data_IF_690340654020
#
_entry.id   IF_690340654020
#
_cell.length_a   1.000
_cell.length_b   1.000
_cell.length_c   1.000
_cell.angle_alpha   90.00
_cell.angle_beta   90.00
_cell.angle_gamma   90.00
#
_symmetry.space_group_name_H-M   'P 1'
#
loop_
_entity.id
_entity.type
_entity.pdbx_description
1 polymer ?
#
# COMPACT_ATOMS: atom_id res chain seq x y z
N UNK A 1 -1.10 -5.29 -24.01
CA UNK A 1 -0.26 -4.90 -23.27
C UNK A 1 0.10 -6.06 -22.20
N UNK A 2 0.64 -7.00 -22.40
CA UNK A 2 0.68 -8.45 -21.35
C UNK A 2 1.15 -7.84 -19.86
N UNK A 3 -0.03 -8.26 -18.90
CA UNK A 3 -0.34 -7.33 -17.29
C UNK A 3 1.07 -8.05 -17.16
N UNK A 4 2.07 -7.03 -16.74
CA UNK A 4 3.54 -7.32 -15.77
C UNK A 4 2.56 -7.90 -14.47
N UNK A 5 3.04 -8.83 -13.31
CA UNK A 5 2.96 -9.25 -12.41
C UNK A 5 3.76 -9.23 -11.37
N UNK A 6 3.65 -9.50 -9.92
CA UNK A 6 4.31 -9.46 -8.90
C UNK A 6 4.54 -11.13 -8.90
N UNK A 7 6.39 -11.64 -8.63
CA UNK A 7 7.00 -12.69 -8.07
C UNK A 7 6.98 -13.03 -6.60
N UNK A 8 6.31 -13.78 -5.85
CA UNK A 8 6.56 -14.08 -4.51
C UNK A 8 7.29 -14.90 -4.59
N UNK A 9 8.94 -15.24 -4.10
CA UNK A 9 9.90 -15.88 -3.20
C UNK A 9 9.92 -16.28 -1.82
N UNK A 10 9.06 -17.43 -1.40
CA UNK A 10 8.96 -17.86 -0.29
C UNK A 10 10.29 -19.01 0.14
N UNK A 11 10.24 -19.88 -0.38
CA UNK A 11 11.60 -20.43 -0.40
C UNK A 11 12.78 -20.38 -0.67
N UNK A 12 14.10 -20.78 0.29
CA UNK A 12 14.97 -20.07 0.22
C UNK A 12 16.09 -21.04 -1.68
N UNK A 13 16.91 -20.31 -2.12
CA UNK A 13 17.12 -20.67 -3.09
C UNK A 13 17.78 -19.44 -3.85
N UNK A 14 18.01 -19.43 -5.19
CA UNK A 14 18.79 -18.63 -5.90
C UNK A 14 17.78 -18.10 -7.03
N UNK A 15 17.72 -16.26 -6.95
CA UNK A 15 17.52 -15.65 -8.16
C UNK A 15 18.54 -15.09 -9.23
N UNK A 16 18.75 -15.79 -10.32
CA UNK A 16 19.56 -15.45 -11.43
C UNK A 16 19.15 -14.54 -12.74
N UNK A 17 20.08 -13.77 -13.18
CA UNK A 17 19.53 -14.00 -14.70
C UNK A 17 19.92 -15.08 -15.52
N UNK A 18 19.37 -15.39 -16.45
CA UNK A 18 20.00 -15.88 -17.75
C UNK A 18 19.39 -15.19 -19.43
N UNK A 19 19.75 -14.56 -19.97
CA UNK A 19 19.53 -13.90 -21.25
C UNK A 19 18.21 -13.08 -20.63
N UNK A 20 17.48 -12.78 -21.36
CA UNK A 20 15.79 -12.14 -21.02
C UNK A 20 14.97 -12.64 -19.67
N UNK A 21 15.43 -13.79 -19.30
CA UNK A 21 14.64 -14.83 -18.12
C UNK A 21 15.37 -14.76 -16.65
N UNK A 22 14.65 -14.55 -15.72
CA UNK A 22 14.57 -14.51 -14.61
C UNK A 22 14.34 -15.90 -13.68
N UNK A 23 15.71 -16.61 -13.47
CA UNK A 23 15.39 -17.61 -12.97
C UNK A 23 15.90 -17.83 -11.45
N UNK A 24 14.32 -18.54 -10.68
CA UNK A 24 14.42 -19.13 -9.73
C UNK A 24 14.73 -20.66 -9.10
N UNK A 25 16.13 -20.58 -8.81
CA UNK A 25 16.66 -22.16 -8.13
C UNK A 25 16.21 -22.01 -7.19
N UNK A 26 15.61 -23.46 -6.61
CA UNK A 26 14.96 -23.96 -5.02
C UNK A 26 16.66 -24.42 -4.39
N UNK A 27 16.76 -24.68 -2.95
CA UNK A 27 17.85 -25.13 -2.60
C UNK A 27 17.95 -26.76 -2.98
N UNK A 28 16.41 -27.92 -3.30
CA UNK A 28 16.34 -28.54 -3.95
C UNK A 28 17.20 -29.39 -5.39
N UNK A 29 16.97 -27.57 -5.90
CA UNK A 29 17.72 -27.64 -7.55
C UNK A 29 16.46 -27.56 -8.45
N UNK A 30 14.94 -27.03 -8.01
CA UNK A 30 13.92 -27.06 -9.13
C UNK A 30 14.21 -25.95 -9.70
N UNK A 31 14.40 -25.36 -10.81
CA UNK A 31 14.40 -24.31 -11.74
C UNK A 31 13.04 -23.68 -11.99
N UNK A 32 12.74 -22.36 -11.94
CA UNK A 32 11.29 -22.35 -12.58
C UNK A 32 12.05 -20.90 -13.43
N UNK A 33 11.56 -20.86 -14.81
CA UNK A 33 12.00 -19.91 -15.47
C UNK A 33 10.50 -18.78 -15.45
N UNK A 34 10.88 -17.13 -15.36
CA UNK A 34 9.98 -16.50 -15.77
C UNK A 34 10.37 -15.20 -16.56
N UNK A 35 10.05 -15.34 -17.70
CA UNK A 35 10.32 -13.93 -18.98
C UNK A 35 10.14 -12.51 -18.15
N UNK A 36 11.69 -11.74 -18.14
CA UNK A 36 11.25 -10.57 -17.62
C UNK A 36 9.78 -9.91 -18.26
N UNK A 37 9.46 -9.82 -19.16
CA UNK A 37 8.68 -8.63 -19.78
C UNK A 37 7.57 -9.28 -19.17
N UNK A 38 7.21 -10.05 -18.10
CA UNK A 38 5.64 -10.38 -17.18
C UNK A 38 6.24 -9.90 -16.06
N UNK A 39 6.94 -9.55 -15.53
CA UNK A 39 7.44 -9.35 -13.83
C UNK A 39 7.49 -8.21 -14.16
N UNK A 40 6.70 -7.42 -12.94
CA UNK A 40 6.95 -6.21 -12.25
C UNK A 40 7.37 -6.28 -11.38
N UNK A 41 7.68 -6.79 -10.00
CA UNK A 41 8.11 -6.94 -9.39
C UNK A 41 8.47 -7.81 -8.30
N UNK A 42 10.01 -8.27 -7.77
CA UNK A 42 9.89 -9.84 -6.98
C UNK A 42 9.47 -8.96 -5.57
N UNK A 43 9.18 -10.23 -4.47
CA UNK A 43 9.35 -9.98 -3.21
C UNK A 43 9.84 -11.20 -2.75
N UNK A 44 11.31 -11.03 -2.27
CA UNK A 44 12.32 -11.45 -1.49
C UNK A 44 11.73 -12.07 -0.04
N UNK A 45 10.69 -13.07 0.52
CA UNK A 45 10.48 -13.66 1.78
C UNK A 45 11.50 -14.51 2.28
N UNK A 46 12.29 -15.65 1.09
CA UNK A 46 13.30 -16.54 1.79
C UNK A 46 14.54 -15.66 2.06
N UNK A 47 15.21 -17.05 2.32
CA UNK A 47 17.09 -16.52 2.18
C UNK A 47 17.20 -17.00 0.74
N UNK A 48 17.51 -15.78 -0.16
CA UNK A 48 17.69 -15.78 -1.14
C UNK A 48 19.42 -15.16 -2.04
N UNK A 49 20.04 -16.11 -2.35
CA UNK A 49 20.85 -15.61 -3.31
C UNK A 49 21.01 -14.40 -4.34
N UNK A 50 21.82 -13.73 -4.69
CA UNK A 50 21.46 -12.58 -5.87
C UNK A 50 23.13 -12.81 -5.54
N UNK A 51 22.93 -11.82 -7.35
CA UNK A 51 24.65 -11.56 -8.24
C UNK A 51 24.44 -10.17 -8.78
N UNK A 52 25.18 -9.32 -8.55
CA UNK A 52 25.64 -8.53 -9.54
C UNK A 52 25.15 -8.53 -11.38
N UNK A 53 25.11 -9.53 -11.78
CA UNK A 53 24.65 -9.59 -13.33
C UNK A 53 23.04 -9.30 -12.98
N UNK A 54 22.14 -9.77 -12.01
CA UNK A 54 20.76 -9.86 -11.57
C UNK A 54 20.73 -8.19 -11.20
N UNK A 55 21.15 -8.12 -10.32
CA UNK A 55 20.95 -6.36 -10.38
C UNK A 55 21.00 -5.08 -11.79
N UNK A 56 21.83 -5.64 -12.45
CA UNK A 56 22.49 -4.95 -13.36
C UNK A 56 20.95 -4.82 -14.56
N UNK A 57 20.44 -6.35 -14.56
CA UNK A 57 19.46 -6.77 -15.46
C UNK A 57 17.90 -5.93 -14.78
N UNK A 58 18.04 -5.80 -13.61
CA UNK A 58 16.72 -5.62 -12.83
C UNK A 58 16.60 -4.27 -13.28
N UNK A 59 18.09 -3.69 -12.84
CA UNK A 59 18.05 -2.08 -13.16
C UNK A 59 17.47 -1.85 -14.60
N UNK A 60 17.94 -2.71 -15.87
CA UNK A 60 18.00 -2.08 -17.14
C UNK A 60 16.47 -2.59 -17.35
N UNK A 61 15.49 -3.76 -16.42
CA UNK A 61 14.43 -4.16 -16.99
C UNK A 61 13.19 -3.61 -15.90
N UNK A 62 13.50 -2.81 -15.25
CA UNK A 62 12.62 -1.65 -14.27
C UNK A 62 12.17 -2.46 -13.23
N UNK A 63 12.60 -3.70 -13.32
CA UNK A 63 12.29 -4.74 -12.28
C UNK A 63 12.53 -4.74 -10.77
N UNK A 64 11.79 -4.12 -9.61
CA UNK A 64 12.21 -3.72 -8.49
C UNK A 64 12.35 -5.13 -7.71
N UNK A 65 12.96 -5.04 -6.60
CA UNK A 65 13.03 -6.00 -5.70
C UNK A 65 13.04 -5.73 -3.93
N UNK A 66 11.74 -6.06 -4.00
CA UNK A 66 11.47 -6.17 -2.37
C UNK A 66 11.87 -6.87 -1.47
N UNK A 67 12.65 -6.82 -0.15
CA UNK A 67 13.19 -7.76 0.84
C UNK A 67 11.92 -7.97 2.01
N UNK A 68 11.82 -8.43 2.80
CA UNK A 68 11.58 -8.78 4.00
C UNK A 68 12.77 -9.42 4.68
N UNK A 69 12.00 -9.23 6.06
CA UNK A 69 12.83 -10.18 7.36
C UNK A 69 12.10 -11.51 7.25
N UNK A 70 12.83 -12.29 8.75
CA UNK A 70 12.03 -13.45 9.04
C UNK A 70 10.78 -13.41 9.30
N UNK A 71 10.08 -12.23 9.82
CA UNK A 71 8.83 -12.67 10.58
C UNK A 71 8.06 -11.68 9.28
N UNK A 72 8.06 -11.57 7.99
CA UNK A 72 7.73 -10.94 7.19
C UNK A 72 7.49 -9.48 7.08
N UNK A 73 8.56 -8.64 7.80
CA UNK A 73 7.86 -7.06 7.88
C UNK A 73 9.03 -6.64 6.37
N UNK A 74 8.50 -5.75 6.24
CA UNK A 74 9.51 -5.04 5.29
C UNK A 74 10.54 -4.39 5.54
N UNK A 75 11.67 -4.94 4.69
CA UNK A 75 13.04 -4.17 5.07
C UNK A 75 13.41 -2.74 4.44
N UNK A 76 13.40 -3.11 2.98
CA UNK A 76 13.93 -2.39 1.99
C UNK A 76 13.67 -2.82 0.44
N UNK A 77 13.63 -2.18 -0.37
CA UNK A 77 13.91 -2.46 -2.33
C UNK A 77 15.46 -2.11 -2.57
N UNK A 78 15.68 -3.03 -3.48
CA UNK A 78 16.53 -2.42 -4.58
C UNK A 78 15.67 -1.77 -5.51
N UNK A 79 15.79 -0.67 -5.82
CA UNK A 79 15.59 0.01 -6.92
C UNK A 79 16.48 0.87 -7.87
N UNK A 80 15.62 0.19 -9.10
CA UNK A 80 16.28 0.18 -10.68
C UNK A 80 16.32 2.22 -10.65
N UNK A 81 17.92 2.39 -11.12
CA UNK A 81 17.77 4.45 -11.90
C UNK A 81 16.81 4.29 -12.25
N UNK A 82 15.86 5.59 -11.64
CA UNK A 82 14.81 6.59 -11.94
C UNK A 82 15.10 6.66 -13.86
N UNK A 83 13.70 6.41 -14.22
CA UNK A 83 14.12 6.62 -16.10
C UNK A 83 13.01 7.97 -16.33
N UNK A 84 12.27 7.69 -15.51
CA UNK A 84 10.66 8.90 -15.68
C UNK A 84 11.32 10.08 -14.69
N UNK A 85 12.33 10.44 -14.71
CA UNK A 85 12.83 11.76 -14.09
C UNK A 85 12.63 12.89 -14.76
N UNK A 86 12.18 14.09 -13.60
CA UNK A 86 11.56 15.23 -14.32
C UNK A 86 11.89 16.21 -13.08
N UNK A 87 13.08 16.97 -13.17
CA UNK A 87 13.56 18.15 -12.65
C UNK A 87 12.67 19.14 -12.40
N UNK A 88 11.76 19.58 -13.32
CA UNK A 88 10.25 20.36 -12.98
C UNK A 88 9.55 19.74 -11.79
N UNK A 89 9.22 18.46 -11.74
CA UNK A 89 8.51 17.92 -10.87
C UNK A 89 8.57 18.01 -9.96
N UNK A 90 10.11 17.58 -9.66
CA UNK A 90 10.65 17.67 -8.45
C UNK A 90 10.68 19.06 -7.63
N UNK A 91 11.12 19.82 -8.41
CA UNK A 91 11.30 21.61 -7.76
C UNK A 91 9.57 21.89 -7.47
N UNK A 92 8.72 21.70 -8.52
CA UNK A 92 7.22 21.77 -7.69
C UNK A 92 6.89 20.96 -6.89
N UNK A 93 7.17 19.84 -6.66
CA UNK A 93 6.63 19.00 -5.07
C UNK A 93 7.22 19.66 -4.26
N UNK A 94 8.87 20.10 -4.44
CA UNK A 94 9.60 20.84 -2.86
C UNK A 94 8.89 22.09 -2.78
N UNK A 95 8.13 23.13 -3.67
CA UNK A 95 7.25 24.50 -3.62
C UNK A 95 6.17 24.17 -2.84
N UNK A 96 5.79 22.99 -3.49
CA UNK A 96 4.45 22.82 -2.60
C UNK A 96 4.39 22.45 -0.92
N UNK A 97 5.63 21.41 -0.80
CA UNK A 97 5.77 21.22 0.73
C UNK A 97 6.24 22.38 1.65
N UNK A 98 7.33 23.47 0.90
CA UNK A 98 7.62 24.23 1.51
C UNK A 98 6.50 25.74 2.02
N UNK A 99 5.44 25.69 0.85
CA UNK A 99 4.06 26.59 1.07
C UNK A 99 2.99 26.03 2.09
N UNK A 100 3.04 26.70 3.06
CA UNK A 100 2.03 25.96 4.11
C UNK A 100 0.97 25.74 3.54
N UNK A 101 -0.28 26.55 2.90
CA UNK A 101 -0.90 26.58 2.22
C UNK A 101 -1.56 25.59 1.32
N UNK A 102 0.06 25.39 0.23
CA UNK A 102 -0.07 24.24 -0.45
C UNK A 102 0.20 22.49 0.01
N UNK A 103 1.01 22.44 1.03
CA UNK A 103 0.93 21.72 1.73
C UNK A 103 -0.28 20.92 2.19
N UNK A 104 -0.96 22.19 3.01
CA UNK A 104 -2.39 21.65 4.17
C UNK A 104 -3.30 20.98 3.20
N UNK A 105 -3.43 21.83 1.57
CA UNK A 105 -4.28 21.18 0.51
C UNK A 105 -3.91 20.00 0.69
N UNK A 106 -3.12 19.54 -0.24
CA UNK A 106 -3.30 18.06 -0.69
C UNK A 106 -2.91 17.11 0.85
N UNK A 107 -2.43 17.64 2.23
CA UNK A 107 -2.91 16.97 3.17
C UNK A 107 -4.16 16.55 3.53
N UNK A 108 -5.03 17.69 4.13
CA UNK A 108 -6.46 17.15 4.02
C UNK A 108 -6.88 16.44 2.97
N UNK A 109 -6.57 16.93 1.52
CA UNK A 109 -7.15 16.25 0.37
C UNK A 109 -7.06 14.16 0.66
N UNK A 110 -5.54 14.29 1.31
CA UNK A 110 -5.75 12.46 1.34
C UNK A 110 -6.20 12.32 2.57
N UNK A 111 -5.77 12.51 3.33
CA UNK A 111 -7.05 12.55 5.32
C UNK A 111 -8.66 12.65 4.50
N UNK A 112 -9.34 13.33 3.97
CA UNK A 112 -10.89 13.64 3.16
C UNK A 112 -11.19 11.89 2.95
N UNK A 113 -10.42 11.93 1.47
CA UNK A 113 -10.50 10.70 0.78
C UNK A 113 -9.99 8.97 1.50
N UNK A 114 -9.43 8.93 2.62
CA UNK A 114 -9.56 8.17 3.58
C UNK A 114 -10.59 7.90 4.39
N UNK A 115 -10.63 8.92 4.64
CA UNK A 115 -12.17 8.91 5.72
C UNK A 115 -13.21 8.73 5.11
N UNK A 116 -13.38 9.15 3.84
CA UNK A 116 -14.33 8.80 2.77
C UNK A 116 -14.97 7.68 2.54
N UNK A 117 -13.84 6.68 2.24
CA UNK A 117 -13.42 5.02 1.87
C UNK A 117 -13.97 4.69 3.12
N UNK A 118 -13.30 4.73 4.54
CA UNK A 118 -13.50 4.40 5.96
C UNK A 118 -14.92 3.98 5.90
N UNK A 119 -15.65 5.42 5.85
CA UNK A 119 -17.27 5.95 6.09
C UNK A 119 -17.85 4.83 5.04
N UNK A 120 -17.74 4.36 3.84
CA UNK A 120 -17.89 3.82 2.74
C UNK A 120 -18.04 2.31 3.12
N UNK A 121 -16.82 2.08 3.49
CA UNK A 121 -16.75 0.43 3.99
C UNK A 121 -17.67 0.55 5.26
N UNK A 122 -17.97 1.19 6.01
CA UNK A 122 -18.93 1.12 7.22
C UNK A 122 -20.35 0.83 7.09
N UNK A 123 -20.64 1.51 5.81
CA UNK A 123 -21.55 1.94 5.36
C UNK A 123 -22.46 0.34 4.21
N UNK A 124 -21.10 0.18 3.78
CA UNK A 124 -21.51 -0.83 2.64
C UNK A 124 -21.79 -2.42 3.94
N UNK A 125 -21.29 -2.43 5.13
CA UNK A 125 -21.18 -3.40 5.99
C UNK A 125 -22.59 -3.46 7.07
N UNK A 126 -23.12 -2.61 6.87
CA UNK A 126 -24.22 -2.24 7.47
C UNK A 126 -24.05 -1.64 9.04
N UNK A 127 -23.00 -1.16 10.06
CA UNK A 127 -22.17 -0.72 10.85
C UNK A 127 -22.50 0.99 11.01
N UNK A 128 -23.09 1.36 10.06
CA UNK A 128 -23.43 2.78 9.85
C UNK A 128 -23.66 3.47 11.31
N UNK A 129 -24.64 2.92 12.37
CA UNK A 129 -25.76 3.00 13.48
C UNK A 129 -24.91 3.30 14.39
N UNK A 130 -23.55 2.94 14.57
CA UNK A 130 -22.73 2.91 15.51
C UNK A 130 -22.11 4.26 16.07
N UNK A 131 -22.13 4.25 17.24
CA UNK A 131 -21.41 5.48 17.66
C UNK A 131 -19.95 6.29 17.20
N UNK A 132 -19.03 4.72 17.27
CA UNK A 132 -17.55 5.24 16.71
C UNK A 132 -17.86 5.41 15.03
N UNK A 133 -19.15 5.07 14.25
CA UNK A 133 -18.64 5.71 12.86
C UNK A 133 -19.77 6.94 12.85
N UNK A 134 -20.50 7.43 13.48
CA UNK A 134 -21.09 8.86 14.09
C UNK A 134 -19.98 9.59 14.34
N UNK A 135 -18.86 9.46 15.20
CA UNK A 135 -17.28 10.06 15.59
C UNK A 135 -16.64 10.48 14.46
N UNK A 136 -16.56 9.28 13.18
CA UNK A 136 -15.78 9.44 12.00
C UNK A 136 -16.73 10.33 10.93
N UNK A 137 -18.10 10.76 11.02
CA UNK A 137 -18.95 11.26 10.50
C UNK A 137 -18.70 13.14 10.86
N UNK A 138 -18.71 12.89 12.22
CA UNK A 138 -18.22 14.73 12.74
C UNK A 138 -16.67 14.70 12.20
N UNK A 139 -15.59 13.81 12.68
CA UNK A 139 -14.95 14.20 12.36
C UNK A 139 -14.05 14.95 11.27
N UNK A 140 -14.64 14.18 10.17
CA UNK A 140 -14.49 14.07 8.92
C UNK A 140 -15.05 15.59 8.35
N UNK A 141 -16.12 16.00 9.13
CA UNK A 141 -16.56 17.45 8.15
C UNK A 141 -15.19 18.44 9.19
N UNK A 142 -14.67 18.44 9.93
CA UNK A 142 -13.31 19.14 10.91
C UNK A 142 -12.21 19.34 9.55
N UNK A 143 -12.26 18.26 8.80
CA UNK A 143 -10.85 18.18 8.02
C UNK A 143 -10.59 19.55 7.21
N UNK A 144 -12.16 19.83 6.96
CA UNK A 144 -11.88 21.16 6.19
C UNK A 144 -11.11 22.13 6.62
N UNK A 145 -11.69 22.77 8.22
CA UNK A 145 -11.28 23.75 8.74
C UNK A 145 -10.11 23.65 9.76
N UNK A 146 -9.12 22.51 9.29
CA UNK A 146 -7.95 22.05 10.18
C UNK A 146 -6.68 23.50 9.24
N UNK A 147 -6.25 23.97 10.69
CA UNK A 147 -5.20 25.43 10.31
C UNK A 147 -4.05 24.75 9.47
N UNK A 148 -3.14 23.64 9.90
CA UNK A 148 -2.22 23.09 9.51
C UNK A 148 -1.74 21.38 9.27
N UNK A 149 -1.14 21.42 9.20
CA UNK A 149 -0.83 19.64 8.82
C UNK A 149 -0.87 18.67 9.83
N UNK A 150 -0.30 19.26 11.21
CA UNK A 150 -0.57 19.02 12.60
C UNK A 150 -2.01 18.69 13.30
N UNK A 151 -2.77 19.43 12.98
CA UNK A 151 -4.19 19.23 13.33
C UNK A 151 -4.86 18.07 12.28
N UNK A 152 -4.40 18.28 10.97
CA UNK A 152 -5.10 17.15 9.99
C UNK A 152 -4.42 15.88 10.47
N UNK A 153 -3.49 16.00 10.61
CA UNK A 153 -2.52 14.60 11.01
C UNK A 153 -3.61 14.02 12.66
N UNK A 154 -3.73 14.93 13.57
CA UNK A 154 -4.80 14.90 14.45
C UNK A 154 -5.91 14.20 14.34
N UNK A 155 -6.85 15.00 13.12
CA UNK A 155 -8.06 14.28 12.92
C UNK A 155 -7.98 13.01 12.51
N UNK A 156 -6.37 12.56 11.61
CA UNK A 156 -6.61 11.71 10.91
C UNK A 156 -6.52 9.96 11.89
N UNK A 157 -5.68 10.83 12.66
CA UNK A 157 -5.33 9.98 14.36
C UNK A 157 -6.50 9.33 15.04
N UNK A 158 -7.37 10.54 15.57
CA UNK A 158 -8.73 10.36 16.10
C UNK A 158 -9.52 9.34 14.93
N UNK A 159 -9.92 9.38 14.02
CA UNK A 159 -10.83 9.18 12.80
C UNK A 159 -10.49 7.55 12.53
N UNK A 160 -9.17 7.19 12.31
CA UNK A 160 -8.62 5.69 12.67
C UNK A 160 -8.83 5.02 13.38
N UNK A 161 -8.65 5.86 14.61
CA UNK A 161 -8.55 5.03 16.07
C UNK A 161 -10.28 4.39 16.29
N UNK A 162 -11.55 5.14 15.59
CA UNK A 162 -12.62 5.24 15.96
C UNK A 162 -12.86 4.07 14.91
N UNK A 163 -12.48 4.14 13.49
CA UNK A 163 -12.62 3.30 12.39
C UNK A 163 -11.91 1.86 13.22
N UNK A 164 -10.79 2.15 13.33
CA UNK A 164 -10.22 0.67 14.15
C UNK A 164 -11.53 -0.18 15.20
N UNK A 165 -12.07 0.68 16.01
CA UNK A 165 -13.16 0.45 16.96
C UNK A 165 -14.21 -0.59 16.51
N UNK A 166 -14.76 0.35 14.76
CA UNK A 166 -15.67 0.31 14.68
C UNK A 166 -15.50 -1.57 13.50
N UNK A 167 -14.15 -1.63 13.52
CA UNK A 167 -14.14 -2.84 12.52
C UNK A 167 -14.02 -4.18 13.60
N UNK A 168 -14.12 -3.70 14.93
CA UNK A 168 -13.98 -4.78 15.65
C UNK A 168 -15.87 -5.72 15.38
N UNK A 169 -17.13 -4.86 15.24
CA UNK A 169 -18.33 -5.08 14.78
C UNK A 169 -18.34 -6.01 12.99
N UNK A 170 -17.08 -5.78 12.84
CA UNK A 170 -16.93 -6.48 11.43
C UNK A 170 -16.54 -8.06 11.05
N UNK A 171 -15.52 -7.97 12.21
CA UNK A 171 -14.82 -9.70 12.36
C UNK A 171 -15.07 -10.42 13.36
N UNK A 172 -14.67 -12.04 13.49
CA UNK A 172 -14.67 -12.52 14.55
C UNK A 172 -14.21 -12.08 15.78
N UNK A 173 -14.83 -13.02 16.79
CA UNK A 173 -14.24 -12.29 18.73
C UNK A 173 -12.64 -12.60 18.20
N UNK A 174 -12.32 -13.57 17.74
CA UNK A 174 -10.88 -14.10 17.89
C UNK A 174 -10.11 -13.36 17.07
N UNK A 175 -10.67 -12.43 16.36
CA UNK A 175 -9.53 -11.28 15.80
C UNK A 175 -9.85 -9.96 16.43
N UNK A 176 -10.41 -10.12 17.66
CA UNK A 176 -11.12 -8.13 17.78
C UNK A 176 -9.43 -8.09 18.70
N UNK A 177 -9.60 -6.58 18.23
CA UNK A 177 -8.61 -5.97 19.30
C UNK A 177 -8.84 -4.72 19.94
N UNK A 178 -7.87 -4.69 20.86
CA UNK A 178 -8.32 -3.29 21.99
C UNK A 178 -7.86 -2.08 20.85
N UNK A 179 -6.71 -1.66 20.47
CA UNK A 179 -6.07 -0.59 19.74
C UNK A 179 -4.85 -1.12 18.77
N UNK A 180 -4.22 0.01 17.80
CA UNK A 180 -3.74 -0.19 16.73
C UNK A 180 -2.01 -0.47 17.46
N UNK A 181 -1.55 -2.01 17.40
CA UNK A 181 -0.20 -2.28 17.85
C UNK A 181 0.94 -2.41 16.41
N UNK A 182 1.74 -1.66 16.06
CA UNK A 182 2.33 -1.60 14.79
C UNK A 182 3.76 -2.68 14.80
N UNK A 183 4.37 -2.12 15.55
CA UNK A 183 5.66 -2.79 15.63
C UNK A 183 6.14 -2.90 17.13
N UNK A 184 5.93 -3.86 17.40
CA UNK A 184 5.46 -5.67 16.94
C UNK A 184 4.01 -5.26 17.35
N UNK A 185 3.54 -5.98 16.12
CA UNK A 185 2.10 -6.54 16.22
C UNK A 185 1.71 -7.13 17.31
N UNK A 186 0.91 -7.26 18.37
CA UNK A 186 0.52 -8.13 19.85
C UNK A 186 -0.65 -9.25 19.29
N UNK A 187 -1.39 -9.16 18.45
CA UNK A 187 -2.31 -9.61 18.21
C UNK A 187 -2.59 -10.14 16.67
N UNK A 188 -3.53 -11.66 16.28
CA UNK A 188 -3.64 -11.43 14.87
C UNK A 188 -3.86 -10.48 13.87
N UNK A 189 -5.11 -9.64 13.98
CA UNK A 189 -5.97 -8.73 13.33
C UNK A 189 -4.74 -7.61 13.35
N UNK A 190 -4.08 -7.29 14.33
CA UNK A 190 -2.79 -6.45 14.23
C UNK A 190 -1.73 -7.03 12.94
N UNK A 191 -1.31 -8.12 13.18
CA UNK A 191 -0.12 -8.61 12.11
C UNK A 191 -0.92 -8.68 10.94
N UNK A 192 -2.00 -9.07 10.57
CA UNK A 192 -3.15 -9.08 9.17
C UNK A 192 -3.06 -7.64 8.65
N UNK A 193 -3.12 -6.41 9.87
CA UNK A 193 -3.37 -5.31 9.06
C UNK A 193 -1.84 -4.74 8.76
N UNK A 194 -0.68 -5.21 9.69
CA UNK A 194 0.57 -4.60 9.41
C UNK A 194 0.93 -4.71 8.27
N UNK A 195 0.97 -6.20 7.49
CA UNK A 195 1.51 -7.15 6.75
C UNK A 195 0.58 -6.45 5.14
N UNK A 196 -1.38 -6.40 5.64
CA UNK A 196 -1.68 -5.90 4.15
C UNK A 196 -1.37 -4.35 4.01
N UNK A 197 -1.16 -3.42 4.89
CA UNK A 197 -0.43 -2.16 4.75
C UNK A 197 1.37 -1.98 4.25
N UNK A 198 1.72 -3.27 4.14
CA UNK A 198 3.04 -3.46 3.97
C UNK A 198 2.91 -3.85 2.10
N UNK A 199 1.95 -4.40 2.11
CA UNK A 199 1.68 -4.56 0.53
C UNK A 199 1.03 -3.79 -0.24
N UNK A 200 0.17 -2.68 0.40
CA UNK A 200 -0.24 -1.66 -0.19
C UNK A 200 1.18 -0.38 -0.27
N UNK A 201 1.84 0.13 0.76
CA UNK A 201 2.93 0.66 0.69
C UNK A 201 3.89 0.24 -0.56
N UNK A 202 4.10 -1.34 -0.99
CA UNK A 202 5.19 -1.36 -1.67
C UNK A 202 4.64 -1.07 -3.09
N UNK A 203 3.14 -1.37 -3.27
CA UNK A 203 2.41 -1.64 -4.28
C UNK A 203 2.44 -0.02 -4.79
N UNK A 204 2.19 0.96 -4.38
CA UNK A 204 2.25 2.24 -4.43
C UNK A 204 3.53 3.30 -4.57
N UNK A 205 4.22 2.76 -3.84
CA UNK A 205 5.93 2.95 -4.29
C UNK A 205 6.48 2.38 -5.71
N UNK A 206 5.61 1.35 -6.29
CA UNK A 206 6.07 0.66 -7.64
C UNK A 206 5.66 1.64 -8.60
N UNK A 207 3.94 2.33 -8.01
CA UNK A 207 3.25 2.48 -9.19
C UNK A 207 4.09 4.27 -9.57
N UNK A 208 4.57 4.56 -8.29
CA UNK A 208 5.26 5.93 -7.99
C UNK A 208 6.30 6.42 -8.82
N UNK A 209 7.30 5.06 -8.52
CA UNK A 209 8.45 5.33 -9.54
C UNK A 209 8.47 4.94 -11.34
N UNK A 210 7.34 4.62 -12.05
CA UNK A 210 6.90 4.77 -13.05
C UNK A 210 6.44 6.58 -13.36
N UNK A 211 6.22 7.37 -12.49
CA UNK A 211 6.14 8.68 -13.26
C UNK A 211 6.90 9.59 -12.32
N UNK A 212 6.79 11.13 -12.57
CA UNK A 212 8.01 11.78 -12.34
C UNK A 212 7.80 12.21 -10.84
N UNK A 213 7.19 11.61 -10.33
CA UNK A 213 7.13 12.05 -8.74
C UNK A 213 8.30 11.27 -7.47
N UNK A 214 9.08 12.47 -7.21
CA UNK A 214 10.06 12.00 -6.39
C UNK A 214 9.23 11.31 -4.93
N UNK A 215 9.41 9.75 -4.42
CA UNK A 215 8.78 8.88 -3.74
C UNK A 215 9.46 9.59 -2.32
N UNK A 216 10.53 10.62 -1.89
CA UNK A 216 10.42 10.99 -0.74
C UNK A 216 9.68 12.31 -0.24
N UNK A 217 9.43 13.06 -1.40
CA UNK A 217 8.39 14.20 -1.07
C UNK A 217 7.41 14.23 -0.99
N UNK A 218 6.76 14.23 1.01
CA UNK A 218 5.49 14.02 0.87
C UNK A 218 4.59 15.09 1.51
N UNK A 219 2.98 15.56 2.16
CA UNK A 219 2.16 16.45 2.28
C UNK A 219 1.75 16.64 3.58
N UNK A 220 1.21 15.20 4.09
CA UNK A 220 0.76 14.66 5.38
C UNK A 220 1.32 14.52 6.19
N UNK A 221 2.30 12.89 5.77
CA UNK A 221 3.20 12.59 6.46
C UNK A 221 4.79 13.75 6.00
N UNK A 222 5.25 13.62 7.62
CA UNK A 222 7.22 14.74 7.12
C UNK A 222 7.50 13.68 6.38
N UNK A 223 8.28 14.80 5.19
CA UNK A 223 9.86 13.83 4.56
C UNK A 223 10.74 13.35 5.64
N UNK A 224 11.23 12.48 5.53
CA UNK A 224 12.24 11.97 6.79
C UNK A 224 14.03 11.44 5.78
N UNK A 225 14.87 11.80 6.16
CA UNK A 225 16.06 11.42 5.44
C UNK A 225 16.20 9.67 5.01
N UNK A 226 15.37 8.79 5.22
CA UNK A 226 15.12 7.45 5.19
C UNK A 226 14.07 6.82 4.89
N UNK A 227 13.20 7.72 4.14
CA UNK A 227 12.15 6.61 3.97
C UNK A 227 11.40 7.79 3.04
N UNK A 228 10.60 6.67 2.33
CA UNK A 228 9.80 7.30 0.96
C UNK A 228 8.49 7.72 1.63
N UNK A 229 8.01 8.91 2.09
CA UNK A 229 7.01 9.10 2.46
C UNK A 229 5.92 9.68 1.71
N UNK A 230 6.16 9.70 0.50
CA UNK A 230 4.85 10.25 -0.55
C UNK A 230 4.36 8.70 -0.87
N UNK A 231 4.22 7.54 -0.61
CA UNK A 231 4.01 6.48 -1.08
C UNK A 231 3.02 5.94 0.06
N UNK A 232 3.11 6.42 1.69
CA UNK A 232 2.26 6.41 2.92
C UNK A 232 1.18 7.71 2.61
N UNK A 233 1.40 8.54 1.67
CA UNK A 233 0.58 9.67 1.73
C UNK A 233 -0.73 9.16 0.83
N UNK A 234 -0.21 8.78 -0.31
CA UNK A 234 -1.16 7.89 -1.07
C UNK A 234 -1.64 6.70 -0.82
N UNK A 235 -0.87 5.57 0.22
CA UNK A 235 -1.45 4.50 0.34
C UNK A 235 -2.67 5.14 1.22
N UNK A 236 -2.97 5.87 1.90
CA UNK A 236 -3.87 6.47 3.10
C UNK A 236 -5.01 6.47 2.18
N UNK A 237 -5.20 6.43 0.87
CA UNK A 237 -6.35 6.78 -0.08
C UNK A 237 -7.27 5.07 0.07
N UNK A 238 -6.00 4.20 -0.73
CA UNK A 238 -6.10 2.59 -0.88
C UNK A 238 -6.58 1.52 0.38
N UNK A 239 -5.76 2.07 1.53
CA UNK A 239 -5.83 1.19 2.10
C UNK A 239 -7.64 0.98 3.47
N UNK A 240 -8.43 1.90 2.71
CA UNK A 240 -9.73 1.67 3.58
C UNK A 240 -10.71 1.17 2.10
N UNK A 241 -9.96 1.46 1.00
CA UNK A 241 -10.58 0.69 0.00
C UNK A 241 -10.32 -0.56 -0.53
N UNK A 242 -9.04 -1.19 0.06
CA UNK A 242 -9.06 -2.16 -0.57
C UNK A 242 -8.13 -3.37 0.22
N UNK A 243 -7.43 -2.49 1.21
CA UNK A 243 -6.95 -3.56 2.11
C UNK A 243 -7.36 -4.32 3.48
N UNK A 244 -8.10 -2.82 3.93
CA UNK A 244 -9.45 -3.21 5.34
C UNK A 244 -10.46 -4.19 4.86
N UNK A 245 -11.56 -3.84 3.46
CA UNK A 245 -12.64 -4.79 3.00
C UNK A 245 -11.62 -6.27 2.73
N UNK A 246 -10.87 -6.19 2.02
CA UNK A 246 -10.12 -7.52 1.83
C UNK A 246 -9.96 -8.62 3.43
N UNK A 247 -9.58 -7.83 4.11
CA UNK A 247 -9.05 -8.17 5.59
C UNK A 247 -9.93 -9.10 6.52
N UNK A 248 -10.82 -8.21 6.27
CA UNK A 248 -12.60 -8.07 6.70
C UNK A 248 -13.32 -9.74 6.09
N UNK A 249 -13.01 -9.87 4.82
CA UNK A 249 -13.43 -10.84 3.97
C UNK A 249 -12.52 -12.61 4.47
N UNK A 250 -11.18 -11.82 4.13
CA UNK A 250 -10.72 -13.07 4.47
C UNK A 250 -10.70 -13.84 5.93
N UNK A 251 -11.23 -13.14 7.09
CA UNK A 251 -11.36 -13.63 8.61
C UNK A 251 -12.83 -14.66 8.58
N UNK A 252 -13.82 -13.86 8.13
CA UNK A 252 -15.08 -13.79 7.75
C UNK A 252 -15.21 -14.55 7.06
N UNK A 253 -14.65 -15.50 6.00
CA UNK A 253 -14.91 -16.49 5.09
C UNK A 253 -13.94 -17.61 5.84
N UNK A 254 -13.52 -17.21 6.69
CA UNK A 254 -12.13 -18.47 7.67
C UNK A 254 -11.30 -18.67 6.65
N UNK A 255 -10.71 -18.00 5.58
CA UNK A 255 -9.75 -18.47 4.65
C UNK A 255 -8.55 -18.12 5.79
N UNK A 256 -8.51 -16.59 6.59
CA UNK A 256 -7.50 -16.64 7.60
C UNK A 256 -7.89 -17.27 8.55
N UNK A 257 -7.40 -17.72 9.48
CA UNK A 257 -7.90 -18.03 10.99
C UNK A 257 -6.61 -18.34 11.95
N UNK A 258 -6.91 -18.33 13.35
CA UNK A 258 -5.52 -18.34 14.20
C UNK A 258 -4.68 -19.40 13.79
N UNK A 259 -4.79 -20.26 12.98
CA UNK A 259 -3.71 -21.39 12.55
C UNK A 259 -2.75 -20.81 11.57
N UNK A 260 -2.79 -19.87 10.93
CA UNK A 260 -2.14 -18.65 10.06
C UNK A 260 -1.26 -17.92 10.92
N UNK A 261 -0.93 -17.42 12.15
CA UNK A 261 0.00 -16.90 12.84
C UNK A 261 1.04 -17.77 13.92
N UNK A 262 1.68 -16.94 14.17
CA UNK A 262 2.57 -17.45 15.06
C UNK A 262 3.12 -16.03 15.89
N UNK A 263 3.13 -16.62 16.87
CA UNK A 263 3.86 -16.05 18.27
C UNK A 263 5.05 -16.25 18.62
N UNK A 264 6.04 -14.99 19.03
CA UNK A 264 7.45 -15.05 18.95
C UNK A 264 7.37 -13.71 20.34
N UNK A 265 7.67 -14.31 21.39
CA UNK A 265 7.86 -13.41 22.65
C UNK A 265 6.94 -12.52 22.44
N UNK A 266 5.91 -12.57 22.11
CA UNK A 266 4.85 -11.89 22.53
C UNK A 266 4.68 -11.06 21.10
N UNK A 267 5.49 -11.35 19.99
CA UNK A 267 5.13 -10.45 18.72
C UNK A 267 4.16 -11.82 18.02
N UNK A 268 2.99 -11.12 17.32
CA UNK A 268 2.12 -11.73 16.95
C UNK A 268 2.88 -11.74 15.14
N UNK A 269 2.66 -12.32 14.40
CA UNK A 269 2.95 -12.24 12.63
C UNK A 269 2.51 -13.30 11.77
N UNK A 270 2.24 -13.47 10.97
CA UNK A 270 1.83 -14.25 10.02
C UNK A 270 2.35 -15.19 9.35
N UNK A 271 2.37 -16.43 9.71
CA UNK A 271 3.29 -17.00 9.06
C UNK A 271 3.47 -17.74 7.58
N UNK A 272 4.05 -18.85 6.84
CA UNK A 272 4.02 -18.66 5.54
C UNK A 272 2.78 -18.80 4.83
N UNK A 273 2.05 -20.09 5.32
CA UNK A 273 0.11 -20.11 4.54
C UNK A 273 -0.33 -18.62 4.88
N UNK A 274 -0.28 -18.10 5.70
CA UNK A 274 -1.16 -16.90 6.05
C UNK A 274 -0.77 -16.04 5.00
N UNK A 275 0.69 -15.96 4.86
CA UNK A 275 1.01 -14.80 4.25
C UNK A 275 0.56 -15.03 2.69
N UNK A 276 0.85 -16.28 2.09
CA UNK A 276 0.60 -16.54 0.55
C UNK A 276 -1.39 -16.37 0.53
N UNK A 277 -1.78 -16.59 1.46
CA UNK A 277 -3.27 -16.16 1.45
C UNK A 277 -3.34 -15.01 1.17
N UNK A 278 -3.30 -14.37 1.73
CA UNK A 278 -3.36 -12.64 1.76
C UNK A 278 -2.72 -12.24 0.41
N UNK A 279 -1.57 -12.89 0.31
CA UNK A 279 -1.00 -11.89 -1.04
C UNK A 279 -1.84 -12.68 -2.47
N UNK A 280 -2.09 -13.64 -2.29
CA UNK A 280 -2.97 -14.01 -3.87
C UNK A 280 -4.28 -13.50 -3.63
N UNK A 281 -4.98 -13.57 -2.35
CA UNK A 281 -6.28 -12.14 -2.45
C UNK A 281 -5.80 -10.65 -2.69
N UNK A 282 -4.59 -10.08 -2.57
CA UNK A 282 -4.44 -9.37 -2.48
C UNK A 282 -4.08 -8.15 -4.05
N UNK A 283 -3.08 -9.56 -4.62
CA UNK A 283 -3.31 -9.33 -6.38
C UNK A 283 -4.45 -9.75 -6.92
N UNK A 284 -5.38 -10.32 -6.58
CA UNK A 284 -6.91 -10.60 -7.22
C UNK A 284 -7.33 -9.37 -6.72
N UNK A 285 -7.41 -8.61 -5.69
CA UNK A 285 -7.98 -7.69 -5.64
C UNK A 285 -7.59 -6.48 -6.02
N UNK A 286 -6.08 -6.42 -6.43
CA UNK A 286 -5.34 -5.05 -7.48
C UNK A 286 -6.07 -5.58 -8.85
N UNK A 287 -6.02 -7.00 -9.93
CA UNK A 287 -6.33 -6.72 -10.91
C UNK A 287 -7.72 -6.95 -11.10
N UNK A 288 -8.53 -6.92 -9.98
CA UNK A 288 -10.28 -6.68 -10.34
C UNK A 288 -10.43 -4.85 -11.47
N UNK A 289 -11.32 -4.95 -12.21
CA UNK A 289 -11.54 -3.57 -12.71
C UNK A 289 -12.42 -3.26 -12.28
N UNK A 290 -12.53 -1.51 -12.38
CA UNK A 290 -13.72 -0.91 -12.43
C UNK A 290 -13.94 0.18 -13.94
N UNK A 291 -15.73 0.35 -14.13
CA UNK A 291 -15.77 1.39 -15.37
C UNK A 291 -15.63 2.29 -15.11
N UNK A 292 -14.32 3.13 -15.42
CA UNK A 292 -13.85 4.67 -15.37
C UNK A 292 -14.76 5.48 -15.83
N UNK A 293 -16.03 6.10 -14.87
CA UNK A 293 -16.71 7.26 -15.84
C UNK A 293 -15.81 8.15 -16.36
N UNK A 294 -14.54 9.14 -16.43
CA UNK A 294 -14.26 9.80 -17.37
C UNK A 294 -13.48 9.41 -18.22
N UNK A 295 -12.64 8.10 -18.28
CA UNK A 295 -11.84 7.71 -19.00
C UNK A 295 -12.69 6.63 -20.28
N UNK A 296 -14.20 6.17 -20.00
CA UNK A 296 -14.93 5.50 -20.35
C UNK A 296 -14.37 4.17 -20.65
N UNK A 297 -13.34 3.66 -19.97
CA UNK A 297 -12.38 2.41 -20.32
C UNK A 297 -12.72 1.54 -18.99
N UNK A 298 -12.39 0.35 -19.07
CA UNK A 298 -12.17 -0.54 -17.94
C UNK A 298 -10.61 0.07 -17.48
N UNK A 299 -10.32 0.32 -15.75
CA UNK A 299 -9.15 0.04 -14.88
C UNK A 299 -9.37 -0.60 -13.68
N UNK A 300 -8.14 -1.50 -13.70
CA UNK A 300 -7.92 -2.15 -12.37
C UNK A 300 -7.57 -1.10 -11.14
N UNK A 301 -7.52 -1.67 -10.17
CA UNK A 301 -7.34 -0.82 -8.83
C UNK A 301 -5.93 -0.79 -9.09
N UNK A 302 -5.31 -1.21 -9.39
CA UNK A 302 -3.80 -1.37 -9.40
C UNK A 302 -3.13 0.31 -10.59
N UNK A 303 -4.03 -0.10 -11.38
CA UNK A 303 -4.02 1.18 -12.19
C UNK A 303 -4.56 2.75 -11.73
N UNK A 304 -5.83 2.70 -11.26
CA UNK A 304 -6.27 3.59 -10.00
C UNK A 304 -5.06 4.28 -9.41
N UNK A 305 -3.79 3.46 -8.63
CA UNK A 305 -3.31 4.03 -7.82
C UNK A 305 -2.09 5.08 -8.53
N UNK A 306 -1.44 4.49 -9.93
CA UNK A 306 -1.04 5.24 -10.89
C UNK A 306 -1.51 6.32 -11.89
N UNK A 307 -3.32 6.62 -11.68
CA UNK A 307 -4.06 7.71 -12.05
C UNK A 307 -4.32 8.72 -11.02
N UNK A 308 -3.72 8.37 -9.58
CA UNK A 308 -3.58 9.09 -8.61
C UNK A 308 -2.34 10.09 -8.56
N UNK A 309 -1.52 9.17 -8.33
CA UNK A 309 -0.17 9.84 -9.27
C UNK A 309 -0.18 11.30 -10.13
N UNK A 310 -0.62 10.29 -11.17
CA UNK A 310 -1.14 11.65 -12.30
C UNK A 310 -1.68 12.93 -11.98
N UNK A 311 -2.59 12.56 -11.25
CA UNK A 311 -3.37 13.73 -10.69
C UNK A 311 -2.79 14.45 -9.80
N UNK A 312 -1.67 14.26 -8.99
CA UNK A 312 -0.67 15.16 -7.86
C UNK A 312 0.04 15.43 -9.04
N UNK A 313 0.99 14.91 -10.04
CA UNK A 313 1.87 15.78 -10.66
C UNK A 313 1.28 16.74 -11.48
N UNK A 314 -0.34 16.48 -11.79
CA UNK A 314 -0.67 18.01 -12.78
C UNK A 314 -1.13 18.87 -11.89
N UNK A 315 -1.61 18.44 -10.46
CA UNK A 315 -1.81 19.70 -9.30
C UNK A 315 -0.34 20.53 -9.23
N UNK A 316 0.88 19.78 -8.99
CA UNK A 316 2.16 20.59 -8.61
C UNK A 316 2.25 21.29 -9.56
N UNK A 317 2.26 21.13 -10.72
CA UNK A 317 2.75 21.95 -12.00
C UNK A 317 1.82 22.76 -12.58
N UNK A 318 0.91 22.76 -11.63
CA UNK A 318 -0.23 24.15 -11.85
C UNK A 318 -1.48 23.42 -12.72
N UNK A 319 -1.35 22.68 -13.48
CA UNK A 319 -2.20 22.28 -14.97
C UNK A 319 -3.92 22.20 -14.18
N UNK A 320 -3.67 21.01 -13.32
CA UNK A 320 -5.16 20.55 -12.82
C UNK A 320 -5.30 20.59 -11.13
N UNK A 321 -6.33 21.26 -10.43
CA UNK A 321 -6.33 21.28 -9.19
C UNK A 321 -6.34 19.30 -8.92
N UNK A 322 -5.75 19.20 -7.84
CA UNK A 322 -6.01 17.47 -7.12
C UNK A 322 -7.07 17.62 -6.36
N UNK A 323 -8.01 16.53 -7.18
CA UNK A 323 -9.11 15.95 -6.31
C UNK A 323 -9.06 14.48 -5.94
N UNK A 324 -9.25 14.44 -4.99
CA UNK A 324 -8.71 12.72 -4.18
C UNK A 324 -9.87 11.70 -5.16
N UNK A 325 -9.58 10.47 -5.19
CA UNK A 325 -10.18 9.82 -5.20
C UNK A 325 -11.16 9.35 -4.48
N UNK A 326 -12.10 9.27 -4.82
CA UNK A 326 -13.13 8.87 -3.92
C UNK A 326 -14.17 7.70 -4.67
N UNK A 327 -14.45 6.64 -4.21
CA UNK A 327 -14.83 5.54 -5.17
C UNK A 327 -16.06 5.61 -5.00
N UNK A 328 -17.30 6.14 -6.48
CA UNK A 328 -18.70 6.07 -7.06
C UNK A 328 -19.21 5.14 -7.23
N UNK A 329 -18.33 3.56 -7.36
CA UNK A 329 -19.15 2.21 -7.70
C UNK A 329 -19.55 1.45 -6.20
#
# INVERSE_FOLDING_TARGET
MMMRRDIYLFSNGRLMRKDNTLYIVSEDGIKRAVPVEQVENVHLFGQIDLNSALFNFSGQKEVMLHFYNYYGFYTGSFYPREHSVSGIVTVKQSDHYLRKEKRLFLAKCFVQSASFHMLRTCRKRGIHGYESVQIITELSKNIRDAKDVQQTMGIEGMIRQHYYRALNELIPEEFTFAERTKRPPRDPFNALISFGNTMMYTSVLSEIYKTQLNPTISYLHEPSQKRFSLCLDLAEIFKPLLVDPLLITLVNKKKITSKHFENHDGMVYLNEMGRKIVIAAFDERLQQTIRHRKLKRNVSYWYLIRLECYKLIKHVIGDTPYIPLKAWW
#
